data_IF_587247387701
#
_entry.id   IF_587247387701
#
_cell.length_a   1.000
_cell.length_b   1.000
_cell.length_c   1.000
_cell.angle_alpha   90.00
_cell.angle_beta   90.00
_cell.angle_gamma   90.00
#
_symmetry.space_group_name_H-M   'P 1'
#
loop_
_entity.id
_entity.type
_entity.pdbx_description
1 polymer ?
#
# COMPACT_ATOMS: atom_id res chain seq x y z
N UNK A 1 -11.89 9.50 5.19
CA UNK A 1 -10.78 10.10 4.20
C UNK A 1 -9.32 8.98 4.36
N UNK A 2 -8.31 8.83 4.45
CA UNK A 2 -7.39 8.00 4.33
C UNK A 2 -6.04 8.81 4.81
N UNK A 3 -5.05 7.92 5.56
CA UNK A 3 -3.48 8.33 5.83
C UNK A 3 -2.99 6.86 5.53
N UNK A 4 -1.77 7.08 5.07
CA UNK A 4 -0.74 6.07 4.23
C UNK A 4 0.70 6.36 3.88
N UNK A 5 1.23 6.08 5.29
CA UNK A 5 2.76 5.69 5.28
C UNK A 5 3.83 5.24 4.34
N UNK A 6 4.24 5.04 3.36
CA UNK A 6 5.55 4.38 2.67
C UNK A 6 6.83 5.12 2.72
N UNK A 7 8.03 3.86 3.72
CA UNK A 7 9.62 4.20 3.18
C UNK A 7 10.11 3.53 3.37
N UNK A 8 11.69 3.32 3.23
CA UNK A 8 12.27 2.45 3.17
C UNK A 8 13.20 2.15 4.64
N UNK A 9 12.99 1.24 4.94
CA UNK A 9 13.89 0.41 6.19
C UNK A 9 15.26 0.20 5.65
N UNK A 10 16.23 -0.02 6.24
CA UNK A 10 17.71 0.13 5.66
C UNK A 10 18.07 -1.06 7.02
N UNK A 11 19.46 -1.63 6.25
CA UNK A 11 20.59 -2.06 6.86
C UNK A 11 21.57 -1.85 6.63
N UNK A 12 22.48 -0.98 7.54
CA UNK A 12 23.44 0.04 7.08
C UNK A 12 23.08 1.21 5.90
N UNK A 13 23.63 0.84 4.67
CA UNK A 13 23.00 2.18 3.38
C UNK A 13 22.66 1.32 2.64
N UNK A 14 22.18 -0.09 2.50
CA UNK A 14 20.99 -0.54 1.82
C UNK A 14 19.86 -0.80 1.99
N UNK A 15 18.75 -0.70 1.27
CA UNK A 15 17.55 -1.03 1.63
C UNK A 15 16.76 -2.19 1.84
N UNK A 16 16.19 -2.79 2.76
CA UNK A 16 16.15 -4.14 3.17
C UNK A 16 15.01 -4.37 2.15
N UNK A 17 13.68 -3.34 2.57
CA UNK A 17 12.52 -3.26 2.31
C UNK A 17 11.91 -2.07 2.21
N UNK A 18 10.99 -1.99 1.24
CA UNK A 18 9.84 -0.46 1.90
C UNK A 18 8.50 -1.13 2.60
N UNK A 19 8.72 -0.65 3.36
CA UNK A 19 6.98 -0.49 4.19
C UNK A 19 5.93 0.21 4.20
N UNK A 20 5.12 -0.13 4.55
CA UNK A 20 3.83 0.51 4.59
C UNK A 20 3.17 0.54 5.51
N UNK A 21 2.13 1.83 6.37
CA UNK A 21 1.10 1.29 7.14
C UNK A 21 0.04 2.50 6.46
N UNK A 22 -1.10 1.90 6.89
CA UNK A 22 -2.39 2.82 6.56
C UNK A 22 -3.68 2.95 7.61
N UNK A 23 -4.41 3.30 7.80
CA UNK A 23 -5.61 3.45 8.09
C UNK A 23 -6.50 2.31 7.47
N UNK A 24 -7.60 1.33 8.25
CA UNK A 24 -8.42 0.98 7.12
C UNK A 24 -9.80 1.50 7.08
N UNK A 25 -10.08 2.72 7.80
CA UNK A 25 -11.48 3.42 7.88
C UNK A 25 -11.98 3.45 6.90
N UNK A 26 -13.46 3.67 6.32
CA UNK A 26 -13.77 4.20 4.96
C UNK A 26 -15.09 4.43 5.75
N UNK A 27 -15.17 5.99 4.86
CA UNK A 27 -15.99 7.01 5.50
C UNK A 27 -16.90 7.84 4.64
N UNK A 28 -17.85 8.01 4.70
CA UNK A 28 -18.95 8.65 3.68
C UNK A 28 -19.48 10.01 4.64
N UNK A 29 -18.32 10.97 4.15
CA UNK A 29 -18.10 12.36 4.69
C UNK A 29 -17.72 12.13 5.82
N UNK A 30 -18.41 12.61 7.23
CA UNK A 30 -18.01 12.76 8.37
C UNK A 30 -18.33 10.85 9.42
N UNK A 31 -18.74 9.94 8.71
CA UNK A 31 -19.54 8.89 9.65
C UNK A 31 -18.81 7.69 9.04
N UNK A 32 -18.45 6.95 9.86
CA UNK A 32 -17.00 5.67 9.41
C UNK A 32 -18.56 4.66 8.94
N UNK A 33 -18.31 4.26 7.69
CA UNK A 33 -19.42 3.57 7.04
C UNK A 33 -18.65 1.68 7.32
N UNK A 34 -17.49 1.23 7.19
CA UNK A 34 -16.88 0.33 7.73
C UNK A 34 -15.25 0.80 8.15
N UNK A 35 -15.05 -0.28 9.28
CA UNK A 35 -13.87 0.06 9.87
C UNK A 35 -12.71 -1.27 8.93
N UNK A 36 -13.06 -2.07 8.73
CA UNK A 36 -11.85 -3.21 7.81
C UNK A 36 -11.72 -2.92 6.18
N UNK A 37 -11.60 -1.44 5.74
CA UNK A 37 -11.33 -1.81 4.44
C UNK A 37 -10.01 -0.97 4.29
N UNK A 38 -9.43 -2.69 3.59
CA UNK A 38 -8.19 -2.80 2.64
C UNK A 38 -8.02 -1.37 1.77
N UNK A 39 -6.89 -0.93 2.02
CA UNK A 39 -6.19 0.24 1.06
C UNK A 39 -4.88 0.14 0.55
N UNK A 40 -4.24 -0.67 1.09
CA UNK A 40 -2.58 -1.30 0.43
C UNK A 40 -3.10 -2.49 -0.07
N UNK A 41 -3.08 -2.82 -1.34
CA UNK A 41 -3.09 -3.86 -1.76
C UNK A 41 -2.27 -4.75 -2.39
N UNK A 42 -2.23 -6.14 -2.57
CA UNK A 42 -0.99 -6.65 -3.07
C UNK A 42 -1.84 -7.02 -4.56
N UNK A 43 -0.57 -7.06 -5.51
CA UNK A 43 -0.67 -7.16 -7.26
C UNK A 43 -0.10 -7.83 -7.61
N UNK A 44 -0.37 -9.17 -7.62
CA UNK A 44 0.44 -10.23 -8.22
C UNK A 44 0.64 -9.79 -9.92
N UNK A 45 1.98 -9.85 -10.47
CA UNK A 45 2.29 -9.57 -11.69
C UNK A 45 3.23 -10.74 -12.57
N UNK A 46 2.40 -11.33 -13.36
CA UNK A 46 3.00 -12.78 -13.86
C UNK A 46 2.88 -12.69 -15.37
N UNK A 47 4.28 -13.11 -15.93
CA UNK A 47 4.83 -12.65 -17.36
C UNK A 47 4.44 -14.74 -17.97
N UNK A 48 3.78 -15.13 -18.77
CA UNK A 48 4.12 -16.33 -19.42
C UNK A 48 4.56 -16.49 -20.87
N UNK A 49 5.21 -17.63 -21.29
CA UNK A 49 5.69 -17.91 -22.13
C UNK A 49 4.83 -19.22 -22.82
N UNK A 50 4.70 -19.05 -24.14
CA UNK A 50 4.43 -20.32 -24.66
C UNK A 50 5.02 -21.59 -24.12
N UNK A 51 3.98 -22.80 -23.69
CA UNK A 51 4.55 -23.93 -23.47
C UNK A 51 4.17 -24.92 -24.40
N UNK A 52 4.79 -26.28 -24.08
CA UNK A 52 4.79 -27.18 -24.85
C UNK A 52 3.32 -27.59 -25.54
N UNK A 53 2.59 -27.10 -25.35
CA UNK A 53 0.74 -27.12 -26.33
C UNK A 53 1.18 -25.71 -26.90
N UNK A 54 2.05 -24.86 -27.09
CA UNK A 54 1.80 -23.32 -28.13
C UNK A 54 0.89 -22.47 -27.12
N UNK A 55 0.55 -22.66 -26.35
CA UNK A 55 -0.34 -21.43 -25.71
C UNK A 55 0.66 -21.16 -24.47
N UNK A 56 0.02 -19.56 -24.16
CA UNK A 56 1.31 -18.82 -23.02
C UNK A 56 1.00 -19.26 -21.89
N UNK A 57 1.24 -20.77 -21.25
CA UNK A 57 0.86 -21.80 -20.21
C UNK A 57 1.67 -21.62 -19.11
N UNK A 58 2.97 -21.33 -19.81
CA UNK A 58 4.65 -21.59 -18.98
C UNK A 58 3.82 -20.38 -18.09
N UNK A 59 4.71 -20.10 -16.74
CA UNK A 59 5.14 -18.66 -16.17
C UNK A 59 6.59 -19.25 -16.04
N UNK A 60 7.29 -17.88 -16.53
CA UNK A 60 8.72 -17.71 -16.28
C UNK A 60 8.84 -16.73 -15.20
N UNK A 61 7.98 -15.51 -14.75
CA UNK A 61 7.89 -14.66 -13.83
C UNK A 61 7.04 -14.80 -13.01
N UNK A 62 7.09 -14.45 -11.79
CA UNK A 62 5.83 -14.36 -10.84
C UNK A 62 6.48 -13.54 -9.99
N UNK A 63 6.14 -12.52 -9.37
CA UNK A 63 6.25 -11.32 -8.37
C UNK A 63 5.08 -11.04 -7.74
N UNK A 64 4.88 -9.91 -6.75
CA UNK A 64 3.72 -9.46 -5.63
C UNK A 64 4.71 -7.94 -6.12
N UNK A 65 3.92 -6.52 -6.46
CA UNK A 65 4.38 -5.36 -5.94
C UNK A 65 2.58 -5.06 -5.01
N UNK A 66 2.52 -3.18 -4.34
CA UNK A 66 1.58 -3.41 -3.84
C UNK A 66 1.26 -1.83 -4.48
N UNK A 67 -0.43 -1.94 -4.26
CA UNK A 67 -0.64 -0.91 -5.04
C UNK A 67 -1.55 0.21 -3.49
N UNK A 68 -1.58 1.03 -3.03
CA UNK A 68 -1.74 1.75 -2.00
C UNK A 68 -2.95 3.10 -2.52
N UNK A 69 -3.87 3.08 -1.90
CA UNK A 69 -4.35 4.15 -2.47
C UNK A 69 -5.12 5.38 -1.43
N UNK A 70 -5.47 6.49 -1.62
CA UNK A 70 -5.91 7.77 -0.88
C UNK A 70 -6.90 8.47 -1.09
N UNK A 71 -7.91 8.44 -1.02
CA UNK A 71 -9.42 9.20 -1.56
C UNK A 71 -10.63 8.53 -1.84
N UNK A 72 -11.36 8.61 -3.38
CA UNK A 72 -12.22 7.38 -3.56
C UNK A 72 -11.72 5.90 -3.74
N UNK A 73 -12.22 5.09 -2.56
CA UNK A 73 -12.05 3.76 -2.54
C UNK A 73 -13.04 3.38 -3.72
N UNK A 74 -14.04 3.70 -4.54
CA UNK A 74 -14.89 3.31 -5.72
C UNK A 74 -13.65 3.32 -6.87
N UNK A 75 -12.97 4.60 -6.78
CA UNK A 75 -12.12 4.37 -8.05
C UNK A 75 -10.95 3.64 -7.75
N UNK A 76 -10.33 3.83 -6.94
CA UNK A 76 -8.83 2.69 -6.67
C UNK A 76 -9.54 1.12 -6.85
N UNK A 77 -10.90 0.85 -6.38
CA UNK A 77 -11.09 -0.58 -6.38
C UNK A 77 -11.56 -1.04 -8.01
N UNK A 78 -11.95 -0.10 -8.53
CA UNK A 78 -11.71 0.02 -9.65
C UNK A 78 -11.24 -0.51 -10.47
N UNK A 79 -9.88 0.67 -10.57
CA UNK A 79 -9.10 0.03 -11.06
C UNK A 79 -8.08 -0.91 -10.56
N UNK A 80 -8.19 -1.45 -9.53
CA UNK A 80 -7.26 -2.51 -8.74
C UNK A 80 -8.11 -4.03 -9.95
N UNK A 81 -9.25 -3.93 -9.93
CA UNK A 81 -10.28 -5.24 -10.47
C UNK A 81 -10.16 -5.02 -11.55
N UNK A 82 -9.68 -4.01 -12.43
CA UNK A 82 -10.26 -3.87 -14.24
C UNK A 82 -8.39 -4.62 -14.43
N UNK A 83 -7.14 -3.90 -13.90
CA UNK A 83 -6.31 -3.94 -14.14
C UNK A 83 -5.36 -5.73 -13.81
N UNK A 84 -6.10 -6.13 -12.30
CA UNK A 84 -5.65 -7.40 -11.88
C UNK A 84 -5.53 -8.95 -12.74
N UNK A 85 -6.73 -8.99 -13.98
CA UNK A 85 -6.76 -10.12 -14.87
C UNK A 85 -5.11 -9.98 -15.39
N UNK A 86 -5.24 -8.66 -16.15
CA UNK A 86 -4.59 -8.25 -17.34
C UNK A 86 -3.04 -8.58 -16.67
N UNK A 87 -2.83 -7.77 -15.34
CA UNK A 87 -1.66 -8.05 -15.28
C UNK A 87 -1.22 -9.26 -14.71
N UNK A 88 -2.09 -10.30 -14.60
CA UNK A 88 -1.78 -11.93 -13.95
C UNK A 88 -1.70 -12.38 -15.14
N UNK A 89 -2.04 -11.88 -16.43
CA UNK A 89 -1.94 -12.66 -17.84
C UNK A 89 -0.92 -12.29 -18.54
N UNK A 90 0.09 -11.30 -18.42
CA UNK A 90 1.30 -10.76 -19.40
C UNK A 90 1.51 -12.05 -19.95
N UNK A 91 2.00 -11.71 -21.45
CA UNK A 91 2.70 -12.72 -22.26
C UNK A 91 3.60 -12.29 -22.98
N UNK A 92 4.99 -13.28 -23.07
CA UNK A 92 6.41 -12.79 -23.86
C UNK A 92 6.78 -13.82 -24.49
N UNK A 93 7.25 -13.64 -26.03
CA UNK A 93 7.97 -14.24 -26.85
C UNK A 93 9.71 -14.89 -26.28
N UNK A 94 9.94 -13.35 -25.59
CA UNK A 94 11.45 -13.49 -25.45
C UNK A 94 11.83 -13.46 -23.75
N UNK A 95 10.42 -13.78 -23.39
CA UNK A 95 10.59 -14.04 -21.54
C UNK A 95 10.90 -12.50 -20.84
N UNK A 96 10.53 -11.01 -21.21
CA UNK A 96 10.92 -9.79 -20.49
C UNK A 96 10.11 -10.11 -19.75
N UNK A 97 10.92 -9.57 -18.84
CA UNK A 97 10.14 -8.84 -17.41
C UNK A 97 10.22 -7.48 -17.30
N UNK A 98 8.76 -7.01 -16.95
CA UNK A 98 8.15 -5.40 -16.83
C UNK A 98 9.36 -4.97 -16.00
N UNK A 99 9.69 -3.84 -15.71
CA UNK A 99 10.20 -2.89 -15.01
C UNK A 99 9.09 -2.76 -14.09
N UNK A 100 9.41 -1.65 -12.96
CA UNK A 100 7.62 -0.96 -12.22
C UNK A 100 7.62 0.23 -12.83
N UNK A 101 8.21 0.83 -13.54
CA UNK A 101 8.10 1.74 -14.43
C UNK A 101 7.13 1.53 -15.41
N UNK A 102 7.48 0.71 -16.18
CA UNK A 102 6.39 0.25 -17.26
C UNK A 102 5.09 -0.67 -16.45
N UNK A 103 5.03 -1.14 -15.61
CA UNK A 103 3.99 -1.69 -14.99
C UNK A 103 3.19 -0.70 -14.57
N UNK A 104 3.68 0.67 -13.96
CA UNK A 104 2.92 1.91 -13.42
C UNK A 104 2.68 2.76 -14.51
N UNK A 105 3.65 2.97 -15.94
CA UNK A 105 3.29 3.23 -17.12
C UNK A 105 1.64 2.75 -17.48
N UNK A 106 1.73 1.61 -17.51
CA UNK A 106 0.64 0.59 -18.11
C UNK A 106 -0.88 0.42 -17.19
N UNK A 107 -0.80 0.57 -16.05
CA UNK A 107 -1.57 1.08 -14.75
C UNK A 107 -2.26 2.66 -14.75
N UNK A 108 -1.34 3.44 -14.75
CA UNK A 108 -1.25 4.44 -15.14
C UNK A 108 -2.38 5.51 -16.15
N UNK A 109 -2.45 4.49 -17.47
CA UNK A 109 -3.58 4.31 -18.47
C UNK A 109 -5.13 4.55 -18.08
N UNK A 110 -5.22 3.04 -17.15
CA UNK A 110 -6.57 2.74 -16.54
C UNK A 110 -6.78 3.92 -15.47
N UNK A 111 -5.69 3.94 -14.33
CA UNK A 111 -6.20 5.30 -13.35
C UNK A 111 -6.58 7.03 -14.02
N UNK A 112 -5.97 6.96 -14.95
CA UNK A 112 -5.88 8.56 -15.59
C UNK A 112 -7.82 8.22 -16.21
N UNK A 113 -7.72 7.10 -16.92
CA UNK A 113 -9.28 6.80 -17.79
C UNK A 113 -10.65 6.67 -16.60
N UNK A 114 -10.27 6.31 -15.51
CA UNK A 114 -11.43 6.14 -14.29
C UNK A 114 -11.33 7.33 -13.83
N UNK A 115 -10.23 7.89 -13.38
CA UNK A 115 -10.34 9.19 -12.87
C UNK A 115 -11.10 10.39 -14.04
N UNK A 116 -11.01 10.33 -15.50
CA UNK A 116 -11.41 10.95 -16.60
C UNK A 116 -13.31 10.87 -16.09
N UNK A 117 -13.47 9.62 -16.38
CA UNK A 117 -15.14 8.68 -16.04
C UNK A 117 -15.60 9.57 -14.83
N UNK A 118 -14.94 9.45 -14.30
CA UNK A 118 -15.82 9.34 -12.21
C UNK A 118 -15.44 10.79 -11.50
N UNK A 119 -13.86 11.01 -11.67
CA UNK A 119 -13.09 11.68 -10.26
C UNK A 119 -13.19 13.13 -11.16
N UNK A 120 -13.45 13.66 -12.05
CA UNK A 120 -13.92 14.45 -12.58
C UNK A 120 -14.92 15.75 -12.71
N UNK A 121 -16.25 14.32 -12.30
CA UNK A 121 -17.10 14.90 -12.14
C UNK A 121 -17.00 15.05 -10.64
N UNK A 122 -16.82 14.62 -9.45
CA UNK A 122 -16.58 14.36 -8.33
C UNK A 122 -15.85 15.72 -8.04
N UNK A 123 -15.21 15.88 -8.38
CA UNK A 123 -14.00 17.13 -7.91
C UNK A 123 -13.24 17.08 -6.28
N UNK A 124 -12.93 15.30 -6.53
CA UNK A 124 -12.03 14.88 -5.61
C UNK A 124 -10.61 15.02 -5.98
N UNK A 125 -9.66 15.36 -4.83
CA UNK A 125 -8.27 14.52 -4.73
C UNK A 125 -8.10 13.07 -5.19
N UNK A 126 -7.44 12.78 -5.18
CA UNK A 126 -7.31 11.25 -5.42
C UNK A 126 -5.50 10.95 -5.83
N UNK A 127 -5.08 9.86 -4.96
CA UNK A 127 -4.02 9.28 -4.96
C UNK A 127 -3.78 7.62 -4.63
N UNK A 128 -2.66 7.16 -5.63
CA UNK A 128 -2.12 5.97 -5.59
C UNK A 128 -1.18 5.57 -5.72
N UNK A 129 -0.40 4.91 -5.09
CA UNK A 129 1.33 4.74 -5.20
C UNK A 129 1.09 3.05 -5.79
N UNK A 130 2.16 2.81 -6.72
CA UNK A 130 2.41 1.50 -6.78
C UNK A 130 3.82 1.22 -6.49
N UNK A 131 3.67 0.32 -5.21
CA UNK A 131 5.52 0.42 -5.05
C UNK A 131 6.01 -1.29 -4.72
N UNK A 132 7.14 -1.25 -5.06
CA UNK A 132 7.69 -2.93 -5.35
C UNK A 132 9.58 -2.69 -5.10
N UNK A 133 10.04 -3.84 -5.26
CA UNK A 133 11.34 -4.13 -5.76
C UNK A 133 11.26 -4.60 -7.18
N UNK A 134 11.82 -3.14 -7.76
CA UNK A 134 12.22 -3.81 -9.42
C UNK A 134 13.30 -5.03 -9.81
N UNK A 135 13.13 -6.08 -10.47
CA UNK A 135 14.31 -6.63 -10.80
C UNK A 135 14.61 -6.55 -11.95
N UNK A 136 14.31 -5.37 -12.76
CA UNK A 136 14.84 -4.66 -14.17
C UNK A 136 16.33 -3.61 -13.74
N UNK A 137 15.45 -2.59 -12.84
CA UNK A 137 16.51 -2.19 -12.24
C UNK A 137 17.41 -2.28 -10.93
N UNK A 138 16.72 -3.51 -10.31
CA UNK A 138 17.38 -4.35 -8.97
C UNK A 138 17.36 -3.43 -7.69
N UNK A 139 16.45 -2.39 -7.43
CA UNK A 139 16.15 -2.03 -6.15
C UNK A 139 14.68 -1.25 -6.38
N UNK A 140 14.37 -0.84 -5.20
CA UNK A 140 13.03 -0.48 -4.68
C UNK A 140 12.64 0.92 -5.84
N UNK A 141 11.69 0.82 -5.96
CA UNK A 141 10.95 2.04 -6.42
C UNK A 141 9.21 2.58 -6.07
N UNK A 142 9.05 3.59 -6.40
CA UNK A 142 7.32 4.06 -6.19
C UNK A 142 6.97 4.78 -7.08
N UNK A 143 6.06 4.32 -7.89
CA UNK A 143 5.30 5.49 -8.69
C UNK A 143 4.06 5.92 -8.33
N UNK A 144 3.94 7.42 -8.22
CA UNK A 144 3.24 7.69 -7.78
C UNK A 144 1.78 8.37 -8.68
N UNK A 145 0.67 8.39 -8.84
CA UNK A 145 -0.35 9.00 -9.35
C UNK A 145 -1.14 10.36 -8.58
N UNK A 146 -0.96 11.14 -8.90
CA UNK A 146 -1.99 11.82 -8.03
C UNK A 146 -2.92 13.15 -8.73
N UNK A 147 -3.57 13.91 -8.47
CA UNK A 147 -4.30 14.74 -9.06
C UNK A 147 -3.90 16.23 -8.05
N UNK A 148 -3.19 17.17 -9.42
CA UNK A 148 -2.96 18.70 -8.98
C UNK A 148 -3.63 19.61 -9.38
N UNK A 149 -4.30 20.64 -8.74
CA UNK A 149 -4.66 21.78 -8.95
C UNK A 149 -4.02 22.39 -9.30
N UNK A 150 -4.22 22.60 -10.95
CA UNK A 150 -4.41 24.11 -11.12
C UNK A 150 -4.58 25.43 -11.35
N UNK A 151 -4.27 26.57 -11.75
CA UNK A 151 -4.60 27.75 -11.36
C UNK A 151 -5.62 27.75 -12.51
N UNK A 152 -5.26 27.33 -13.96
CA UNK A 152 -5.92 27.71 -15.55
C UNK A 152 -6.58 26.27 -16.27
N UNK A 153 -6.28 25.26 -15.89
CA UNK A 153 -6.82 23.90 -15.93
C UNK A 153 -7.48 23.29 -15.62
N UNK A 154 -7.64 23.79 -14.39
CA UNK A 154 -8.45 23.32 -12.86
C UNK A 154 -7.62 21.89 -12.51
N UNK A 155 -8.28 20.36 -12.27
CA UNK A 155 -7.51 19.62 -12.23
C UNK A 155 -6.39 18.57 -12.69
N UNK A 156 -5.32 19.21 -12.59
CA UNK A 156 -4.64 18.02 -13.97
C UNK A 156 -4.06 16.65 -13.22
N UNK A 157 -3.74 15.26 -14.20
CA UNK A 157 -3.39 14.09 -13.73
C UNK A 157 -1.89 13.88 -13.74
N UNK A 158 -1.02 13.37 -12.68
CA UNK A 158 0.16 13.67 -12.08
C UNK A 158 0.71 12.48 -12.13
N UNK A 159 2.02 12.00 -13.05
CA UNK A 159 3.05 10.48 -12.79
C UNK A 159 4.22 11.17 -12.38
N UNK A 160 4.59 10.33 -11.23
CA UNK A 160 6.06 10.61 -10.64
C UNK A 160 6.50 9.33 -10.11
N UNK A 161 7.82 8.95 -10.44
CA UNK A 161 7.96 7.61 -10.47
C UNK A 161 9.91 8.11 -9.53
N UNK A 162 9.35 7.81 -8.45
CA UNK A 162 11.03 7.66 -7.21
C UNK A 162 11.57 6.73 -7.38
N UNK A 163 12.87 6.72 -7.59
CA UNK A 163 13.89 5.48 -8.06
C UNK A 163 15.17 5.41 -7.19
N UNK A 164 15.47 6.65 -6.30
CA UNK A 164 16.20 7.02 -5.32
C UNK A 164 16.05 7.21 -3.84
N UNK A 165 15.53 6.39 -3.29
CA UNK A 165 14.98 6.46 -2.09
C UNK A 165 16.07 6.70 -1.10
N UNK A 166 16.02 7.47 0.04
CA UNK A 166 17.21 7.54 0.91
C UNK A 166 16.22 7.34 2.25
N UNK A 167 17.34 7.06 3.23
CA UNK A 167 16.99 7.26 4.88
C UNK A 167 16.46 8.67 5.06
N UNK A 168 14.85 8.68 5.56
CA UNK A 168 14.17 9.94 5.97
C UNK A 168 13.67 9.89 4.57
N UNK A 169 13.07 9.35 3.82
CA UNK A 169 12.44 9.66 2.58
C UNK A 169 11.47 8.99 3.09
N UNK A 170 9.63 9.83 3.39
CA UNK A 170 8.40 9.02 3.63
C UNK A 170 7.11 9.61 2.90
N UNK A 171 6.69 8.83 2.35
CA UNK A 171 5.93 9.19 0.51
C UNK A 171 4.49 8.82 1.70
N UNK A 172 3.60 9.83 1.91
CA UNK A 172 2.70 10.15 2.49
C UNK A 172 0.97 10.35 1.58
N UNK A 173 -0.02 9.47 1.90
CA UNK A 173 -1.13 9.59 0.63
C UNK A 173 -2.22 9.64 1.44
N UNK A 174 -2.80 10.95 1.44
CA UNK A 174 -3.90 11.29 1.46
C UNK A 174 -4.61 12.52 2.26
N UNK A 175 -5.62 12.78 3.08
CA UNK A 175 -5.91 14.02 4.08
C UNK A 175 -4.69 14.72 4.85
N UNK A 176 -4.65 15.85 4.72
CA UNK A 176 -3.92 16.42 6.42
C UNK A 176 -2.57 16.09 6.22
N UNK A 177 -2.07 16.52 5.14
CA UNK A 177 -0.66 16.12 4.97
C UNK A 177 0.38 17.04 5.49
N UNK A 178 0.31 18.37 5.91
CA UNK A 178 0.74 19.05 6.65
C UNK A 178 0.50 18.61 8.45
N UNK A 179 -0.24 18.28 9.00
CA UNK A 179 -0.90 17.74 10.35
C UNK A 179 -0.06 16.40 10.72
N UNK A 180 -0.49 15.33 9.37
CA UNK A 180 0.06 14.18 9.72
C UNK A 180 2.05 14.40 9.84
N UNK A 181 2.24 15.15 8.92
CA UNK A 181 3.76 15.49 8.51
C UNK A 181 4.32 15.81 10.25
N UNK A 182 3.78 17.04 10.88
CA UNK A 182 3.58 17.43 11.87
C UNK A 182 3.99 15.75 13.25
N UNK A 183 3.07 15.08 13.17
CA UNK A 183 2.54 14.01 14.32
C UNK A 183 3.86 13.42 13.43
N UNK A 184 4.69 12.27 12.35
CA UNK A 184 5.50 12.23 12.28
C UNK A 184 6.91 12.43 13.19
N UNK A 185 6.75 13.83 12.77
CA UNK A 185 8.48 14.39 13.55
C UNK A 185 8.37 14.46 14.96
N UNK A 186 6.87 14.55 15.38
CA UNK A 186 6.52 14.66 17.08
C UNK A 186 6.87 12.67 17.03
N UNK A 187 6.77 12.11 16.44
CA UNK A 187 6.91 10.66 16.98
C UNK A 187 8.58 9.89 16.54
N UNK A 188 9.12 11.12 15.48
CA UNK A 188 10.60 10.41 15.56
C UNK A 188 11.55 11.01 16.53
N UNK A 189 11.15 12.13 16.96
CA UNK A 189 11.90 12.58 18.32
C UNK A 189 11.30 12.08 19.49
N UNK A 190 10.23 11.08 19.48
CA UNK A 190 10.11 10.73 20.58
C UNK A 190 11.25 9.42 20.60
N UNK A 191 11.70 9.32 19.54
CA UNK A 191 12.64 7.93 19.25
C UNK A 191 13.21 8.08 20.60
N UNK A 192 13.11 6.67 21.52
CA UNK A 192 14.43 6.15 22.74
C UNK A 192 14.77 4.98 22.33
N UNK A 193 16.03 4.60 23.38
CA UNK A 193 16.35 2.92 23.09
C UNK A 193 15.49 2.45 23.31
N UNK A 194 15.22 1.27 21.94
CA UNK A 194 14.13 -0.04 21.90
C UNK A 194 13.02 0.81 21.57
N UNK A 195 12.85 1.64 20.48
CA UNK A 195 11.52 2.72 19.59
C UNK A 195 12.65 3.05 18.23
N UNK A 196 12.62 2.49 17.50
CA UNK A 196 13.67 2.89 16.28
C UNK A 196 12.57 3.98 15.60
N UNK A 197 13.38 4.90 14.74
CA UNK A 197 12.91 6.14 14.36
C UNK A 197 12.22 5.54 12.80
N UNK A 198 12.57 4.49 12.40
CA UNK A 198 12.20 3.61 11.16
C UNK A 198 10.28 3.08 11.81
N UNK A 199 10.71 3.00 12.66
CA UNK A 199 8.76 2.60 13.46
C UNK A 199 8.05 3.82 13.22
N UNK A 200 8.49 5.19 13.36
CA UNK A 200 7.56 6.50 13.45
C UNK A 200 6.59 6.26 12.46
N UNK A 201 6.76 5.96 10.77
CA UNK A 201 5.30 6.35 10.01
C UNK A 201 3.78 5.11 10.77
N UNK A 202 4.53 3.91 11.23
CA UNK A 202 3.34 3.47 12.11
C UNK A 202 3.25 3.75 12.87
N UNK A 203 3.61 4.67 13.70
CA UNK A 203 3.23 5.22 14.96
C UNK A 203 2.35 6.53 14.65
N UNK A 204 2.93 7.11 13.89
CA UNK A 204 2.02 8.47 13.70
C UNK A 204 0.32 8.19 13.28
N UNK A 205 0.38 6.68 12.29
CA UNK A 205 -0.67 6.33 11.66
C UNK A 205 -1.64 5.88 12.54
N UNK A 206 -0.84 5.23 13.76
CA UNK A 206 -1.77 4.60 15.26
C UNK A 206 -2.19 6.00 15.69
N UNK A 207 -1.45 6.66 16.32
CA UNK A 207 -1.78 7.97 16.88
C UNK A 207 -2.78 8.89 16.22
N UNK A 208 -3.19 8.75 14.65
CA UNK A 208 -3.80 9.27 14.07
C UNK A 208 -5.16 8.63 14.15
N UNK A 209 -5.73 7.37 13.93
CA UNK A 209 -6.41 6.34 14.11
C UNK A 209 -7.38 6.96 15.61
N UNK A 210 -6.73 6.50 17.08
CA UNK A 210 -6.65 6.98 17.92
C UNK A 210 -7.04 7.75 18.35
N UNK A 211 -6.67 8.79 17.74
CA UNK A 211 -7.12 10.47 17.84
C UNK A 211 -8.33 11.49 17.20
N UNK A 212 -9.29 11.84 18.30
CA UNK A 212 -10.49 12.42 18.18
C UNK A 212 -10.02 13.71 16.99
N UNK A 213 -8.64 14.17 16.74
CA UNK A 213 -8.52 15.09 15.77
C UNK A 213 -8.44 14.54 14.67
N UNK A 214 -8.25 13.71 14.26
CA UNK A 214 -8.41 13.05 13.07
C UNK A 214 -9.71 12.09 12.52
N UNK A 215 -10.72 12.66 13.01
CA UNK A 215 -12.12 11.36 12.61
C UNK A 215 -12.00 10.80 11.60
N UNK A 216 -11.68 11.30 10.28
CA UNK A 216 -11.60 11.00 8.97
C UNK A 216 -10.19 9.81 8.42
N UNK A 217 -9.23 9.46 9.76
CA UNK A 217 -8.50 8.45 9.94
C UNK A 217 -8.79 7.68 10.95
N UNK A 218 -9.63 6.49 10.61
CA UNK A 218 -10.11 5.78 11.11
C UNK A 218 -10.18 3.96 11.30
N UNK A 219 -10.96 3.23 11.88
CA UNK A 219 -10.71 2.15 12.11
C UNK A 219 -9.48 1.38 12.68
N UNK A 220 -8.97 0.36 11.70
CA UNK A 220 -7.89 -0.32 12.02
C UNK A 220 -6.54 0.05 11.61
N UNK A 221 -5.07 -0.38 12.09
CA UNK A 221 -3.77 -0.35 11.41
C UNK A 221 -3.60 -1.78 10.27
N UNK A 222 -3.24 -1.02 9.29
CA UNK A 222 -2.93 -1.80 7.91
C UNK A 222 -1.67 -1.44 8.06
N UNK A 223 -1.17 -2.63 7.80
CA UNK A 223 0.58 -2.96 7.96
C UNK A 223 1.06 -4.32 6.57
N UNK A 224 1.92 -3.52 5.63
CA UNK A 224 2.61 -4.31 4.77
C UNK A 224 4.15 -4.07 4.18
N UNK A 225 4.72 -4.94 3.97
CA UNK A 225 6.26 -4.39 3.27
C UNK A 225 6.48 -5.38 1.90
N UNK A 226 7.37 -4.39 1.08
CA UNK A 226 8.03 -5.30 0.10
C UNK A 226 9.36 -5.65 0.18
N UNK A 227 9.50 -6.43 -0.21
CA UNK A 227 11.26 -7.17 -0.48
C UNK A 227 11.71 -7.60 -1.74
N UNK A 228 12.90 -8.07 -2.09
CA UNK A 228 12.99 -8.45 -3.38
C UNK A 228 12.24 -10.20 -4.20
N UNK A 229 11.13 -10.13 -2.84
CA UNK A 229 10.81 -11.52 -3.07
C UNK A 229 9.37 -11.12 -3.15
N UNK A 230 8.88 -9.76 -2.80
CA UNK A 230 7.58 -9.20 -3.37
C UNK A 230 6.90 -8.74 -2.04
N UNK A 231 5.64 -8.58 -2.15
CA UNK A 231 4.86 -7.50 -1.09
C UNK A 231 4.35 -8.51 0.16
N UNK A 232 4.32 -8.49 0.64
CA UNK A 232 3.25 -9.14 1.87
C UNK A 232 2.95 -8.26 2.63
N UNK A 233 1.58 -8.45 2.94
CA UNK A 233 0.69 -8.16 4.32
C UNK A 233 0.99 -8.69 5.54
N UNK A 234 0.74 -7.74 6.72
CA UNK A 234 0.90 -8.37 7.99
C UNK A 234 0.23 -8.42 9.06
N UNK A 235 -0.26 -9.10 9.66
CA UNK A 235 -0.78 -9.10 10.87
C UNK A 235 -0.35 -8.44 11.89
N UNK A 236 -0.68 -7.14 12.97
CA UNK A 236 -0.87 -6.51 14.00
C UNK A 236 -0.58 -7.38 15.26
N UNK A 237 0.70 -7.70 15.92
CA UNK A 237 0.24 -8.07 16.93
C UNK A 237 0.15 -6.80 18.09
N UNK A 238 -1.15 -6.53 19.16
CA UNK A 238 -1.35 -5.96 19.82
C UNK A 238 -1.94 -6.02 21.45
N UNK A 239 -1.32 -5.93 22.38
CA UNK A 239 -2.04 -6.47 23.58
C UNK A 239 -3.36 -6.13 23.68
N UNK A 240 -4.01 -7.08 24.74
CA UNK A 240 -5.44 -7.10 24.72
C UNK A 240 -5.34 -5.77 25.73
N UNK A 241 -4.46 -5.81 26.92
CA UNK A 241 -4.49 -4.83 28.07
C UNK A 241 -3.26 -4.49 28.11
N UNK A 242 -3.10 -3.11 27.80
CA UNK A 242 -1.62 -2.15 28.21
C UNK A 242 -1.07 -2.84 29.35
N UNK A 243 0.52 -3.40 29.29
CA UNK A 243 1.04 -3.73 30.55
C UNK A 243 0.89 -5.21 30.71
N UNK A 244 -0.01 -5.82 30.34
CA UNK A 244 -0.49 -7.75 30.16
C UNK A 244 0.63 -8.12 29.09
N UNK A 245 0.94 -9.09 29.63
CA UNK A 245 1.40 -10.28 28.25
C UNK A 245 0.50 -10.98 27.36
N UNK A 246 -0.74 -10.81 27.83
CA UNK A 246 -2.37 -11.35 26.74
C UNK A 246 -1.76 -10.21 25.41
N UNK A 247 -1.54 -10.70 24.40
CA UNK A 247 -1.74 -10.33 22.93
C UNK A 247 -2.85 -10.39 22.03
N UNK A 248 -3.25 -10.03 21.12
CA UNK A 248 -4.23 -10.49 19.76
C UNK A 248 -3.56 -10.12 18.55
N UNK A 249 -3.60 -10.99 17.75
CA UNK A 249 -3.96 -10.80 16.09
C UNK A 249 -4.83 -9.61 15.71
N UNK A 250 -4.10 -8.99 14.88
CA UNK A 250 -5.03 -8.33 13.99
C UNK A 250 -4.85 -8.04 12.42
N UNK A 251 -5.96 -7.97 11.98
CA UNK A 251 -5.76 -7.67 10.23
C UNK A 251 -6.36 -6.83 10.40
N UNK A 252 -6.22 -5.62 9.79
CA UNK A 252 -7.34 -4.36 9.47
C UNK A 252 -7.36 -4.08 11.03
N UNK A 253 -9.28 -3.83 10.66
CA UNK A 253 -9.82 -3.77 12.40
C UNK A 253 -10.76 -5.19 13.09
N UNK A 254 -10.11 -6.24 12.69
CA UNK A 254 -10.61 -7.49 12.57
C UNK A 254 -9.56 -8.41 13.45
N UNK A 255 -10.14 -9.15 14.48
CA UNK A 255 -9.51 -9.81 15.26
C UNK A 255 -9.34 -11.58 14.64
N UNK A 256 -8.13 -11.85 14.60
CA UNK A 256 -8.18 -12.96 13.73
C UNK A 256 -8.22 -13.94 14.99
N UNK A 257 -9.52 -14.72 14.89
CA UNK A 257 -9.69 -16.13 15.83
C UNK A 257 -9.46 -17.59 14.93
N UNK A 258 -9.35 -18.10 15.51
CA UNK A 258 -9.02 -19.35 14.74
C UNK A 258 -10.12 -19.99 13.55
N UNK A 259 -11.22 -19.13 13.46
CA UNK A 259 -11.61 -19.45 12.05
C UNK A 259 -11.50 -18.63 11.27
N UNK A 260 -10.50 -17.59 11.38
CA UNK A 260 -9.62 -16.77 10.47
C UNK A 260 -8.67 -17.47 9.95
N UNK A 261 -8.03 -18.08 10.13
CA UNK A 261 -6.41 -18.78 10.61
C UNK A 261 -6.59 -19.69 9.92
N UNK A 262 -7.91 -20.48 9.48
CA UNK A 262 -7.51 -22.06 9.08
C UNK A 262 -9.00 -22.11 7.87
N UNK A 263 -8.31 -22.28 6.53
CA UNK A 263 -9.43 -22.66 5.36
C UNK A 263 -9.87 -23.97 6.01
N UNK A 264 -9.12 -24.64 6.33
CA UNK A 264 -9.97 -25.63 7.16
C UNK A 264 -8.82 -26.32 7.82
N UNK A 265 -8.90 -27.80 8.51
CA UNK A 265 -8.47 -28.01 9.60
C UNK A 265 -6.29 -28.47 9.30
N UNK A 266 -6.50 -28.50 8.08
CA UNK A 266 -4.96 -29.00 7.17
C UNK A 266 -4.54 -27.05 6.66
N UNK A 267 -5.21 -26.57 6.30
CA UNK A 267 -4.59 -25.27 5.59
C UNK A 267 -4.53 -24.45 6.51
N UNK A 268 -3.46 -23.72 6.94
CA UNK A 268 -3.71 -22.11 8.04
C UNK A 268 -3.28 -21.32 6.79
N UNK A 269 -3.35 -20.14 6.90
CA UNK A 269 -3.11 -18.78 6.90
C UNK A 269 -1.97 -18.73 7.67
N UNK A 270 -0.57 -18.54 6.89
CA UNK A 270 0.69 -18.16 7.07
C UNK A 270 0.68 -16.37 7.56
N UNK A 271 0.70 -16.11 8.63
CA UNK A 271 1.16 -14.29 8.76
C UNK A 271 2.35 -14.79 9.63
N UNK A 272 3.07 -13.44 8.92
CA UNK A 272 3.93 -12.91 9.86
C UNK A 272 4.05 -11.84 10.59
N UNK A 273 3.94 -11.92 11.75
CA UNK A 273 3.39 -10.94 12.97
C UNK A 273 4.76 -10.56 13.30
N UNK A 274 4.36 -9.13 13.65
CA UNK A 274 5.07 -8.15 13.79
C UNK A 274 4.95 -7.62 15.11
N UNK A 275 5.78 -7.67 16.35
CA UNK A 275 5.44 -7.32 17.72
C UNK A 275 6.49 -6.07 17.86
#
# INVERSE_FOLDING_TARGET
>A
MTAIYIWPEFEGSEIVRLQAAGDSGISTGNTLSMGSGVKILTLPVICRAPGPDGFFTFPYYEHTVALAFAGSTLIAQNVYLEVMPLITNLISLNKTVPSLSEIATYIGTFVKKTWNEYGYVQGKGFEIAIFGYCHVEKKFSVALFSTISTETDGMQFHTEVLNDLKAGTYIYLGSKKSEMHELLLNEISKSRAGSPTERAPRRAIKAAIDSEDFPEISGGLQLGYATCFGYRAQLVCEPVEFGKPECQYRYLNSVMTPEFLSINENIWIGTEGTI
#
